data_IF_681445191047
#
_entry.id   IF_681445191047
#
_cell.length_a   1.000
_cell.length_b   1.000
_cell.length_c   1.000
_cell.angle_alpha   90.00
_cell.angle_beta   90.00
_cell.angle_gamma   90.00
#
_symmetry.space_group_name_H-M   'P 1'
#
loop_
_entity.id
_entity.type
_entity.pdbx_description
1 polymer ?
#
# COMPACT_ATOMS: atom_id res chain seq x y z
N UNK A 1 30.37 -18.17 -15.24
CA UNK A 1 29.25 -17.23 -14.70
C UNK A 1 29.09 -17.67 -12.99
N UNK A 2 29.16 -16.74 -12.46
CA UNK A 2 29.55 -16.67 -10.65
C UNK A 2 28.01 -16.89 -10.05
N UNK A 3 27.42 -17.70 -9.24
CA UNK A 3 26.27 -18.25 -9.33
C UNK A 3 25.32 -16.63 -8.78
N UNK A 4 25.87 -15.72 -7.97
CA UNK A 4 24.85 -14.39 -7.85
C UNK A 4 24.65 -14.09 -9.40
N UNK A 5 25.60 -14.05 -10.19
CA UNK A 5 24.88 -13.99 -11.63
C UNK A 5 24.03 -14.43 -12.41
N UNK A 6 23.66 -15.68 -11.98
CA UNK A 6 23.25 -16.95 -12.78
C UNK A 6 21.67 -16.82 -11.62
N UNK A 7 21.92 -16.39 -10.57
CA UNK A 7 20.79 -16.06 -9.55
C UNK A 7 20.08 -14.39 -10.39
N UNK A 8 20.55 -13.89 -10.27
CA UNK A 8 19.92 -12.36 -11.00
C UNK A 8 20.00 -13.00 -12.27
N UNK A 9 20.47 -13.63 -13.07
CA UNK A 9 19.79 -13.52 -14.93
C UNK A 9 18.34 -14.59 -14.36
N UNK A 10 17.76 -15.78 -13.69
CA UNK A 10 16.81 -16.15 -13.61
C UNK A 10 15.96 -15.41 -13.04
N UNK A 11 16.26 -14.90 -11.43
CA UNK A 11 15.35 -14.46 -10.74
C UNK A 11 14.35 -13.40 -11.02
N UNK A 12 15.08 -12.79 -11.64
CA UNK A 12 14.41 -11.92 -11.81
C UNK A 12 13.38 -11.59 -13.37
N UNK A 13 13.84 -12.11 -13.95
CA UNK A 13 12.67 -12.13 -15.25
C UNK A 13 11.62 -13.61 -15.00
N UNK A 14 11.82 -14.30 -14.00
CA UNK A 14 11.13 -15.18 -13.27
C UNK A 14 10.09 -14.58 -12.86
N UNK A 15 10.19 -13.81 -11.71
CA UNK A 15 9.38 -13.13 -11.10
C UNK A 15 8.90 -12.09 -11.15
N UNK A 16 9.62 -11.20 -12.84
CA UNK A 16 8.78 -10.65 -13.57
C UNK A 16 7.44 -11.06 -14.29
N UNK A 17 7.93 -12.45 -15.41
CA UNK A 17 6.74 -12.88 -15.35
C UNK A 17 5.50 -13.22 -14.18
N UNK A 18 5.89 -14.28 -13.23
CA UNK A 18 4.64 -14.37 -11.78
C UNK A 18 4.16 -13.39 -11.46
N UNK A 19 4.66 -11.81 -11.43
CA UNK A 19 4.18 -11.01 -11.00
C UNK A 19 3.29 -10.61 -11.74
N UNK A 20 3.54 -10.33 -13.34
CA UNK A 20 2.64 -10.22 -14.66
C UNK A 20 1.30 -11.22 -14.63
N UNK A 21 1.64 -12.14 -14.31
CA UNK A 21 0.27 -13.14 -14.31
C UNK A 21 -0.43 -13.35 -12.97
N UNK A 22 -0.10 -13.15 -11.65
CA UNK A 22 -0.45 -13.04 -10.72
C UNK A 22 -1.35 -11.91 -10.91
N UNK A 23 -1.10 -10.50 -11.21
CA UNK A 23 -1.94 -9.40 -11.32
C UNK A 23 -2.81 -9.27 -12.59
N UNK A 24 -2.77 -10.52 -13.53
CA UNK A 24 -3.88 -10.71 -14.21
C UNK A 24 -4.68 -11.68 -13.75
N UNK A 25 -4.70 -12.18 -13.07
CA UNK A 25 -5.27 -13.02 -11.97
C UNK A 25 -5.95 -12.25 -10.95
N UNK A 26 -5.22 -11.50 -10.49
CA UNK A 26 -5.90 -10.42 -8.95
C UNK A 26 -6.57 -9.47 -9.13
N UNK A 27 -7.67 -9.41 -10.20
CA UNK A 27 -8.85 -8.21 -10.56
C UNK A 27 -8.93 -7.46 -9.74
N UNK A 28 -8.74 -5.90 -10.01
CA UNK A 28 -9.41 -4.70 -9.51
C UNK A 28 -10.92 -5.01 -9.41
N UNK A 29 -11.42 -5.27 -7.81
CA UNK A 29 -13.15 -5.11 -8.14
C UNK A 29 -13.67 -3.68 -7.53
N UNK A 30 -14.54 -3.08 -8.52
CA UNK A 30 -15.18 -1.70 -7.88
C UNK A 30 -15.80 -1.89 -6.86
N UNK A 31 -15.87 -1.42 -5.63
CA UNK A 31 -16.74 -1.14 -4.59
C UNK A 31 -16.83 -2.14 -3.61
N UNK A 32 -17.42 -2.33 -2.55
CA UNK A 32 -18.15 -3.53 -1.82
C UNK A 32 -17.08 -4.15 -0.85
N UNK A 33 -15.55 -4.03 -1.56
CA UNK A 33 -14.72 -4.59 -0.68
C UNK A 33 -14.47 -4.03 0.99
N UNK A 34 -14.58 -5.03 1.94
CA UNK A 34 -13.69 -5.00 2.91
C UNK A 34 -12.59 -4.63 2.70
N UNK A 35 -11.59 -3.97 3.94
CA UNK A 35 -10.67 -2.85 3.60
C UNK A 35 -9.63 -4.45 3.91
N UNK A 36 -9.53 -5.23 4.84
CA UNK A 36 -8.62 -6.43 4.72
C UNK A 36 -8.46 -7.50 3.24
N UNK A 37 -9.52 -7.19 2.83
CA UNK A 37 -9.65 -8.20 1.49
C UNK A 37 -9.01 -6.75 0.04
N UNK A 38 -9.54 -5.93 0.33
CA UNK A 38 -8.74 -4.87 -0.81
C UNK A 38 -7.23 -4.80 -0.15
N UNK A 39 -6.92 -4.76 0.78
CA UNK A 39 -5.45 -5.10 1.07
C UNK A 39 -4.89 -6.30 0.73
N UNK A 40 -5.17 -7.45 0.81
CA UNK A 40 -4.80 -8.68 0.65
C UNK A 40 -4.94 -8.89 -1.15
N UNK A 41 -5.59 -8.27 -1.74
CA UNK A 41 -5.63 -8.02 -3.30
C UNK A 41 -4.64 -7.00 -3.85
N UNK A 42 -4.03 -5.92 -3.15
CA UNK A 42 -2.88 -5.16 -3.25
C UNK A 42 -2.19 -6.04 -3.56
N UNK A 43 -1.59 -6.82 -2.26
CA UNK A 43 -0.23 -7.19 -2.02
C UNK A 43 -0.14 -8.64 -2.40
N UNK A 44 -0.66 -9.27 -2.54
CA UNK A 44 -0.68 -11.11 -3.08
C UNK A 44 0.05 -11.18 -4.39
N UNK A 45 -0.19 -10.07 -5.16
CA UNK A 45 0.27 -10.30 -6.76
C UNK A 45 1.69 -10.52 -6.46
N UNK A 46 2.33 -9.61 -5.32
CA UNK A 46 3.85 -9.47 -5.05
C UNK A 46 4.41 -10.87 -4.46
N UNK A 47 3.52 -11.94 -3.80
CA UNK A 47 4.23 -12.78 -3.08
C UNK A 47 4.76 -14.00 -4.15
N UNK A 48 4.58 -14.42 -5.36
CA UNK A 48 5.34 -15.62 -6.06
C UNK A 48 6.77 -14.02 -6.44
N UNK A 49 7.07 -13.96 -6.82
CA UNK A 49 8.14 -12.57 -7.12
C UNK A 49 8.60 -12.76 -6.04
N UNK A 50 8.27 -12.57 -4.75
CA UNK A 50 8.80 -12.70 -3.60
C UNK A 50 9.71 -13.83 -3.37
N UNK A 51 8.71 -14.74 -2.92
CA UNK A 51 9.49 -15.91 -2.90
C UNK A 51 10.28 -16.67 -3.85
N UNK A 52 10.46 -16.34 -5.21
CA UNK A 52 11.50 -16.62 -6.10
C UNK A 52 12.53 -15.70 -5.79
N UNK A 53 12.59 -14.27 -5.56
CA UNK A 53 13.78 -13.82 -4.74
C UNK A 53 14.38 -14.55 -3.72
N UNK A 54 13.33 -14.88 -3.01
CA UNK A 54 13.93 -15.25 -1.35
C UNK A 54 15.00 -16.66 -1.49
N UNK A 55 14.10 -17.21 -2.72
CA UNK A 55 14.92 -18.57 -2.86
C UNK A 55 16.22 -18.48 -4.01
N UNK A 56 16.03 -17.48 -4.42
CA UNK A 56 17.64 -17.21 -5.17
C UNK A 56 18.52 -16.35 -4.30
N UNK A 57 17.91 -15.16 -3.35
CA UNK A 57 18.60 -15.35 -2.46
C UNK A 57 19.27 -15.95 -1.62
N UNK A 58 18.36 -17.16 -1.17
CA UNK A 58 19.21 -17.85 -0.09
C UNK A 58 20.29 -18.77 -1.02
N UNK A 59 19.63 -19.38 -2.09
CA UNK A 59 21.49 -19.39 -3.15
C UNK A 59 22.15 -18.87 -3.12
N UNK A 60 22.10 -17.88 -3.44
CA UNK A 60 23.61 -16.80 -3.52
C UNK A 60 24.56 -16.69 -2.16
N UNK A 61 23.59 -16.73 -1.27
CA UNK A 61 23.75 -16.70 0.11
C UNK A 61 25.11 -17.79 0.63
N UNK A 62 24.66 -18.88 0.08
CA UNK A 62 25.27 -20.28 0.19
C UNK A 62 26.76 -20.47 -0.20
N UNK A 63 26.59 -19.45 -1.27
CA UNK A 63 28.01 -19.55 -2.14
C UNK A 63 29.21 -19.50 -1.27
N UNK A 64 30.19 -19.96 -1.60
CA UNK A 64 31.70 -19.54 -1.04
C UNK A 64 31.86 -17.77 -1.57
N UNK A 65 33.08 -17.44 -0.02
CA UNK A 65 33.09 -16.01 -0.41
C UNK A 65 34.49 -15.73 -1.79
N UNK A 66 33.97 -16.22 -3.36
CA UNK A 66 35.06 -16.18 -4.10
C UNK A 66 34.43 -14.48 -4.46
N UNK A 67 35.85 -13.67 -4.78
CA UNK A 67 35.74 -12.54 -4.95
C UNK A 67 34.67 -12.29 -6.25
N UNK A 68 33.68 -11.10 -5.80
CA UNK A 68 32.05 -10.83 -6.52
C UNK A 68 32.86 -9.90 -8.08
N UNK A 69 33.06 -10.70 -9.14
CA UNK A 69 33.29 -9.51 -9.78
C UNK A 69 31.81 -9.01 -10.07
N UNK A 70 31.53 -7.42 -10.30
CA UNK A 70 30.67 -7.12 -10.94
C UNK A 70 30.07 -7.21 -12.36
N UNK A 71 29.79 -8.95 -12.79
CA UNK A 71 29.49 -8.78 -14.21
C UNK A 71 28.72 -7.73 -15.02
N UNK A 72 28.93 -7.02 -15.99
CA UNK A 72 27.85 -6.34 -16.76
C UNK A 72 26.26 -6.40 -16.53
N UNK A 73 26.15 -7.80 -16.40
CA UNK A 73 25.04 -8.53 -16.82
C UNK A 73 24.76 -8.11 -15.26
N UNK A 74 24.61 -8.51 -14.51
CA UNK A 74 24.17 -8.16 -12.90
C UNK A 74 23.47 -6.37 -12.72
N UNK A 75 24.40 -6.01 -13.47
CA UNK A 75 24.43 -4.13 -13.21
C UNK A 75 22.97 -3.89 -14.32
N UNK A 76 22.90 -4.33 -15.55
CA UNK A 76 21.74 -4.10 -16.44
C UNK A 76 20.56 -4.56 -15.57
N UNK A 77 20.71 -5.99 -15.14
CA UNK A 77 19.22 -6.52 -14.51
C UNK A 77 18.88 -5.92 -13.34
N UNK A 78 19.74 -5.47 -12.41
CA UNK A 78 19.31 -4.49 -10.98
C UNK A 78 19.19 -3.07 -11.50
N UNK A 79 19.45 -3.10 -12.63
CA UNK A 79 19.00 -1.21 -12.75
C UNK A 79 17.39 -1.03 -12.95
N UNK A 80 16.62 -1.84 -13.50
CA UNK A 80 15.27 -1.86 -13.63
C UNK A 80 14.83 -1.60 -11.74
N UNK A 81 15.30 -2.53 -11.25
CA UNK A 81 14.82 -2.36 -9.95
C UNK A 81 15.99 -1.45 -8.85
N UNK A 82 16.47 -0.77 -8.85
CA UNK A 82 16.92 0.46 -8.45
C UNK A 82 16.74 1.35 -8.54
N UNK A 83 15.99 1.71 -10.27
CA UNK A 83 14.78 2.32 -10.72
C UNK A 83 13.88 2.34 -9.71
N UNK A 84 13.40 1.28 -9.65
CA UNK A 84 11.76 1.22 -8.74
C UNK A 84 12.25 1.52 -7.11
N UNK A 85 13.15 0.71 -7.06
CA UNK A 85 13.17 1.57 -5.74
C UNK A 85 13.62 2.73 -5.43
N UNK A 86 14.74 3.39 -6.07
CA UNK A 86 15.01 4.84 -6.18
C UNK A 86 13.48 5.66 -6.03
N UNK A 87 12.82 5.22 -7.13
CA UNK A 87 11.12 6.10 -7.35
C UNK A 87 10.42 5.91 -5.89
N UNK A 88 10.64 4.56 -5.21
CA UNK A 88 9.87 4.61 -4.32
C UNK A 88 10.36 5.24 -3.02
N UNK A 89 11.62 5.51 -2.90
CA UNK A 89 12.88 5.94 -1.92
C UNK A 89 12.47 7.78 -2.01
N UNK A 90 12.47 8.00 -3.19
CA UNK A 90 11.80 9.41 -3.77
C UNK A 90 10.65 10.17 -3.18
N UNK A 91 9.75 8.89 -3.48
CA UNK A 91 8.23 9.12 -3.31
C UNK A 91 7.86 9.28 -1.97
N UNK A 92 8.38 8.48 -0.82
CA UNK A 92 8.80 8.24 0.60
C UNK A 92 9.58 9.69 0.96
N UNK A 93 10.47 10.23 0.25
CA UNK A 93 11.20 11.40 0.78
C UNK A 93 10.18 12.67 0.45
N UNK A 94 10.34 12.23 -0.41
CA UNK A 94 8.51 13.51 -0.56
C UNK A 94 7.55 13.51 0.16
N UNK A 95 6.67 12.70 0.29
CA UNK A 95 5.38 12.25 1.63
C UNK A 95 5.61 12.62 2.58
N UNK A 96 7.30 12.70 3.32
CA UNK A 96 8.03 13.06 4.27
C UNK A 96 8.23 14.58 4.53
N UNK A 97 8.51 15.33 3.52
CA UNK A 97 9.09 16.79 2.95
C UNK A 97 7.46 17.74 2.71
N UNK A 98 6.57 16.82 2.47
CA UNK A 98 5.33 17.39 1.56
C UNK A 98 4.13 17.75 3.38
N UNK A 99 4.69 17.42 4.32
CA UNK A 99 4.27 17.16 5.28
C UNK A 99 3.85 19.16 5.53
N UNK A 100 4.63 19.86 5.18
CA UNK A 100 4.86 21.36 5.42
C UNK A 100 4.06 22.08 4.35
N UNK A 101 3.77 21.54 3.26
CA UNK A 101 2.86 21.86 2.04
C UNK A 101 1.82 21.57 2.08
N UNK A 102 1.03 20.61 2.42
CA UNK A 102 -0.13 19.50 2.08
C UNK A 102 -1.54 20.35 2.26
N UNK A 103 -2.08 20.78 1.21
CA UNK A 103 -3.44 21.58 1.23
C UNK A 103 -4.31 20.54 1.48
N UNK A 104 -4.41 19.55 2.35
CA UNK A 104 -5.69 18.34 3.16
C UNK A 104 -6.00 19.58 4.22
N UNK A 105 -7.45 19.87 4.44
CA UNK A 105 -7.99 20.63 5.37
C UNK A 105 -7.43 19.88 6.66
N UNK A 106 -7.64 18.15 6.94
CA UNK A 106 -7.60 17.82 7.93
C UNK A 106 -6.66 16.49 7.45
N UNK A 107 -5.57 15.71 8.36
CA UNK A 107 -4.49 14.49 8.10
C UNK A 107 -3.65 14.04 9.39
N UNK A 108 -3.81 12.76 9.21
CA UNK A 108 -2.92 12.38 9.83
C UNK A 108 -1.58 12.12 9.57
N UNK A 109 -0.07 12.45 9.91
CA UNK A 109 0.73 12.33 9.17
C UNK A 109 2.14 11.76 10.16
N UNK A 110 3.28 11.44 9.65
CA UNK A 110 4.21 10.81 10.70
C UNK A 110 3.72 9.24 9.87
N UNK A 111 4.91 8.23 9.89
CA UNK A 111 5.01 6.89 9.54
C UNK A 111 4.97 5.93 10.73
N UNK A 112 5.69 6.20 11.86
CA UNK A 112 5.93 5.22 13.04
C UNK A 112 5.31 6.36 14.18
N UNK A 113 5.16 7.58 14.70
CA UNK A 113 4.06 8.01 15.41
C UNK A 113 3.28 9.02 14.73
N UNK A 114 2.26 9.05 13.89
CA UNK A 114 1.20 9.69 13.82
C UNK A 114 0.48 10.52 14.20
N UNK A 115 0.48 11.71 14.13
CA UNK A 115 -0.33 12.63 14.53
C UNK A 115 -1.49 13.36 13.80
N UNK A 116 -2.55 13.81 14.53
CA UNK A 116 -3.23 14.26 13.85
C UNK A 116 -3.30 16.04 13.41
N UNK A 117 -3.57 16.35 12.44
CA UNK A 117 -3.19 17.37 11.63
C UNK A 117 -4.27 18.26 11.26
N UNK A 118 -4.68 19.34 11.80
CA UNK A 118 -5.87 20.27 11.43
C UNK A 118 -5.75 21.58 11.20
N UNK A 119 -5.94 21.86 10.00
CA UNK A 119 -5.74 23.92 9.77
C UNK A 119 -6.77 24.32 10.42
N UNK A 120 -5.88 25.67 10.12
CA UNK A 120 -6.90 26.63 11.34
C UNK A 120 -8.00 27.19 10.89
N UNK A 121 -8.25 26.78 9.25
CA UNK A 121 -9.26 27.67 8.85
C UNK A 121 -10.07 26.70 8.95
N UNK A 122 -9.81 25.52 8.14
CA UNK A 122 -10.52 24.49 8.54
C UNK A 122 -11.69 24.12 9.92
N UNK A 123 -10.76 24.16 10.82
CA UNK A 123 -11.20 23.78 12.07
C UNK A 123 -12.43 25.33 12.33
N UNK A 124 -11.85 26.65 12.12
CA UNK A 124 -12.89 27.89 12.09
C UNK A 124 -14.22 27.34 11.65
N UNK A 125 -14.20 26.78 10.10
CA UNK A 125 -15.12 26.87 8.95
C UNK A 125 -16.28 25.35 9.97
N UNK A 126 -15.50 24.41 10.59
CA UNK A 126 -16.52 23.66 11.60
C UNK A 126 -17.05 24.16 12.86
N UNK A 127 -18.38 23.71 13.16
CA UNK A 127 -19.07 23.31 14.69
C UNK A 127 -18.43 22.78 14.99
N UNK A 128 -18.25 22.83 16.78
CA UNK A 128 -17.66 21.95 17.64
C UNK A 128 -18.28 20.33 17.32
N UNK A 129 -18.91 19.48 17.28
CA UNK A 129 -19.12 18.41 17.12
C UNK A 129 -18.60 18.02 15.81
N UNK A 130 -18.98 18.50 14.60
CA UNK A 130 -18.12 18.19 13.44
C UNK A 130 -16.82 18.33 13.37
N UNK A 131 -16.27 19.47 14.32
CA UNK A 131 -14.81 19.02 14.31
C UNK A 131 -14.08 17.68 15.43
N UNK A 132 -15.11 17.59 16.38
CA UNK A 132 -14.76 16.25 16.64
C UNK A 132 -15.08 15.00 16.02
N UNK A 133 -16.13 14.89 15.13
CA UNK A 133 -16.27 13.84 13.89
C UNK A 133 -15.15 13.86 13.56
N UNK A 134 -14.22 14.93 12.61
CA UNK A 134 -13.17 15.00 11.80
C UNK A 134 -11.97 14.45 12.71
N UNK A 135 -11.95 14.99 14.38
CA UNK A 135 -10.58 14.26 14.93
C UNK A 135 -10.93 13.34 15.36
N UNK A 136 -11.98 12.13 15.97
CA UNK A 136 -12.39 10.98 15.24
C UNK A 136 -11.79 9.77 14.60
N UNK A 137 -12.44 10.50 12.97
CA UNK A 137 -12.17 9.98 11.76
C UNK A 137 -10.47 9.69 11.89
N UNK A 138 -9.53 11.78 12.19
CA UNK A 138 -7.95 11.03 12.12
C UNK A 138 -7.35 10.47 13.26
N UNK A 139 -7.93 10.20 14.33
CA UNK A 139 -7.57 9.37 14.96
C UNK A 139 -7.47 8.04 14.96
N UNK A 140 -8.65 7.34 13.94
CA UNK A 140 -9.44 6.11 13.30
C UNK A 140 -7.56 5.56 12.43
N UNK A 141 -7.00 7.16 11.76
CA UNK A 141 -5.83 6.73 10.71
C UNK A 141 -4.82 6.76 11.38
N UNK A 142 -4.18 7.14 12.73
CA UNK A 142 -3.74 7.27 13.48
C UNK A 142 -3.27 6.03 14.13
N UNK A 143 -4.75 5.51 14.54
CA UNK A 143 -4.55 4.76 15.34
C UNK A 143 -3.91 2.98 14.76
N UNK A 144 -4.33 3.00 13.22
CA UNK A 144 -3.96 1.67 12.85
C UNK A 144 -2.75 2.58 11.64
N UNK A 145 -1.95 3.56 12.08
CA UNK A 145 -0.92 3.94 11.24
C UNK A 145 -0.54 3.68 10.02
N UNK A 146 -2.22 4.54 9.36
CA UNK A 146 -2.23 4.52 8.02
C UNK A 146 -1.40 5.40 6.96
N UNK A 147 -0.66 6.22 7.00
CA UNK A 147 0.21 6.99 6.74
C UNK A 147 1.47 5.93 6.64
N UNK A 148 1.94 4.92 7.13
CA UNK A 148 2.92 3.97 6.79
C UNK A 148 2.36 2.95 5.68
N UNK A 149 0.94 2.63 6.32
CA UNK A 149 0.13 1.58 5.23
C UNK A 149 -0.07 2.09 3.99
N UNK A 150 -0.25 3.43 3.64
CA UNK A 150 -0.24 3.94 2.36
C UNK A 150 0.96 3.79 2.08
N UNK A 151 2.34 4.13 2.30
CA UNK A 151 3.53 3.83 2.25
C UNK A 151 3.76 2.84 1.36
N UNK A 152 3.35 1.76 2.03
CA UNK A 152 3.81 0.28 2.00
C UNK A 152 2.71 0.04 0.49
N UNK A 153 1.69 0.22 0.73
CA UNK A 153 0.48 0.11 -0.51
C UNK A 153 1.29 1.11 -1.85
N UNK A 154 1.95 1.86 -1.66
CA UNK A 154 2.05 2.65 -2.83
C UNK A 154 3.69 2.08 -3.53
N UNK A 155 4.54 1.66 -2.38
CA UNK A 155 5.61 0.80 -2.85
C UNK A 155 5.19 -0.63 -3.70
N UNK A 156 4.70 -1.03 -3.21
CA UNK A 156 3.75 -2.59 -3.85
C UNK A 156 3.43 -2.10 -5.39
N UNK A 157 2.61 -0.81 -4.92
CA UNK A 157 2.19 -0.46 -6.79
C UNK A 157 3.84 0.01 -7.74
N UNK A 158 4.27 1.06 -6.62
CA UNK A 158 5.50 0.70 -7.56
C UNK A 158 6.50 -0.39 -8.02
N UNK A 159 6.57 -1.53 -7.25
CA UNK A 159 7.24 -2.39 -7.50
C UNK A 159 6.44 -3.39 -8.60
N UNK A 160 5.28 -3.14 -9.01
CA UNK A 160 4.82 -3.47 -10.24
C UNK A 160 5.08 -3.07 -11.22
N UNK A 161 5.90 -1.63 -11.71
CA UNK A 161 5.97 -0.83 -12.46
C UNK A 161 7.37 -1.55 -13.23
N UNK A 162 7.27 -1.27 -14.48
CA UNK A 162 6.53 -0.87 -15.58
C UNK A 162 5.64 -2.28 -16.17
N UNK A 163 5.76 -3.34 -15.30
CA UNK A 163 4.66 -4.62 -16.49
C UNK A 163 3.63 -4.55 -15.81
N UNK A 164 3.18 -4.18 -14.60
CA UNK A 164 1.76 -4.76 -14.61
C UNK A 164 0.84 -3.31 -13.77
N UNK A 165 1.44 -1.91 -14.26
CA UNK A 165 0.94 -0.59 -13.25
C UNK A 165 -0.28 -0.32 -13.29
N UNK A 166 -1.02 -0.23 -14.52
CA UNK A 166 -2.81 -0.15 -14.60
C UNK A 166 -3.50 -0.96 -13.27
N UNK A 167 -3.47 -2.41 -13.92
CA UNK A 167 -3.76 -3.41 -12.88
C UNK A 167 -3.81 -2.93 -11.20
N UNK A 168 -2.04 -2.84 -10.72
CA UNK A 168 -1.89 -2.27 -9.82
C UNK A 168 -2.12 -1.08 -8.64
N UNK A 169 -2.66 0.21 -9.66
CA UNK A 169 -2.96 1.14 -9.27
C UNK A 169 -4.57 1.24 -9.19
N UNK A 170 -5.30 0.37 -10.29
CA UNK A 170 -6.39 0.47 -9.77
C UNK A 170 -6.88 -0.41 -8.48
N UNK A 171 -6.03 -1.54 -8.35
CA UNK A 171 -5.49 -2.13 -6.65
C UNK A 171 -5.29 -1.00 -5.90
N UNK A 172 -4.95 -0.22 -5.95
CA UNK A 172 -4.64 0.55 -4.99
C UNK A 172 -5.48 1.72 -4.82
N UNK A 173 -6.70 1.80 -5.75
CA UNK A 173 -7.49 3.38 -5.43
C UNK A 173 -8.56 2.34 -4.51
N UNK A 174 -9.07 1.09 -5.40
CA UNK A 174 -9.92 0.50 -4.57
C UNK A 174 -9.58 0.07 -2.82
N UNK A 175 -8.41 0.20 -2.39
CA UNK A 175 -7.78 -0.42 -1.56
C UNK A 175 -8.04 0.80 -0.44
N UNK A 176 -7.57 2.20 -1.13
CA UNK A 176 -7.94 3.34 -0.37
C UNK A 176 -9.31 4.28 -0.08
N UNK A 177 -10.08 3.50 -1.12
CA UNK A 177 -11.71 3.79 -1.20
C UNK A 177 -11.85 3.16 0.63
N UNK A 178 -11.67 1.72 0.18
CA UNK A 178 -12.24 0.92 1.10
C UNK A 178 -11.55 1.17 2.75
N UNK A 179 -10.32 1.73 2.95
CA UNK A 179 -9.27 1.95 3.93
C UNK A 179 -10.36 3.12 4.43
N UNK A 180 -10.60 4.40 3.56
CA UNK A 180 -11.74 5.91 3.80
C UNK A 180 -13.26 5.16 4.58
N UNK A 181 -13.63 4.26 3.90
CA UNK A 181 -14.98 4.07 4.31
C UNK A 181 -14.88 3.07 5.92
N UNK A 182 -13.67 2.35 6.10
CA UNK A 182 -13.74 1.67 7.46
C UNK A 182 -12.95 2.95 8.88
N UNK A 183 -12.51 3.75 7.99
CA UNK A 183 -12.45 4.98 9.12
C UNK A 183 -13.46 5.36 9.37
N UNK A 184 -14.39 6.15 8.91
CA UNK A 184 -15.63 6.61 8.63
C UNK A 184 -16.79 5.76 9.48
N UNK A 185 -16.83 4.45 9.00
CA UNK A 185 -17.33 3.33 9.76
C UNK A 185 -16.55 3.06 11.45
N UNK A 186 -15.36 3.64 11.70
CA UNK A 186 -14.80 3.62 12.92
C UNK A 186 -15.16 4.76 13.60
N UNK A 187 -15.25 6.09 13.60
CA UNK A 187 -15.42 7.20 13.40
C UNK A 187 -17.01 7.15 14.69
N UNK A 188 -18.00 6.46 13.39
CA UNK A 188 -19.05 6.24 14.21
C UNK A 188 -18.98 5.41 15.05
N UNK A 189 -18.41 4.77 15.20
CA UNK A 189 -18.33 3.33 16.49
C UNK A 189 -17.70 3.89 17.73
N UNK A 190 -17.15 4.97 17.47
CA UNK A 190 -16.26 5.96 18.60
C UNK A 190 -17.70 7.29 18.96
N UNK A 191 -18.69 7.06 18.81
CA UNK A 191 -19.71 8.36 19.00
C UNK A 191 -19.23 9.56 18.01
N UNK A 192 -19.28 9.35 17.08
CA UNK A 192 -19.37 10.57 16.11
C UNK A 192 -20.52 10.30 15.30
N UNK A 193 -21.47 11.84 15.17
CA UNK A 193 -22.72 11.44 14.26
C UNK A 193 -22.48 11.86 13.31
N UNK A 194 -23.08 10.88 12.38
CA UNK A 194 -23.11 10.91 10.81
C UNK A 194 -22.84 11.97 10.17
N UNK A 195 -24.38 12.91 10.45
CA UNK A 195 -24.83 13.49 9.92
C UNK A 195 -22.95 14.95 10.18
N UNK A 196 -22.64 15.07 11.37
CA UNK A 196 -21.64 15.81 11.39
C UNK A 196 -20.28 15.48 10.64
N UNK A 197 -20.20 14.23 10.53
CA UNK A 197 -18.89 13.64 9.95
C UNK A 197 -19.18 13.95 8.36
N UNK A 198 -20.23 13.77 7.95
CA UNK A 198 -20.78 14.29 6.50
C UNK A 198 -20.52 15.68 5.78
N UNK A 199 -21.09 16.28 7.14
CA UNK A 199 -20.91 17.85 6.84
C UNK A 199 -19.51 17.97 6.87
N UNK A 200 -19.08 17.73 7.69
CA UNK A 200 -17.23 18.32 7.90
C UNK A 200 -16.80 17.68 6.50
N UNK A 201 -16.93 16.22 5.14
CA UNK A 201 -16.70 16.04 4.73
C UNK A 201 -17.11 16.86 3.31
N UNK A 202 -18.24 17.73 3.41
CA UNK A 202 -18.54 18.28 2.44
C UNK A 202 -18.07 19.21 2.42
N UNK A 203 -17.56 20.09 3.76
CA UNK A 203 -16.63 21.25 3.49
C UNK A 203 -15.46 21.24 3.27
N UNK A 204 -14.55 20.20 3.60
CA UNK A 204 -13.37 19.52 3.22
C UNK A 204 -12.95 19.62 2.00
N UNK A 205 -14.01 18.99 1.11
CA UNK A 205 -14.48 19.04 -0.14
C UNK A 205 -14.53 20.49 -0.99
N UNK A 206 -15.16 20.87 -0.59
CA UNK A 206 -15.42 22.47 -1.31
C UNK A 206 -13.55 23.02 -0.92
N UNK A 207 -12.95 23.27 0.26
CA UNK A 207 -12.05 23.62 0.53
C UNK A 207 -10.90 23.16 -0.68
N UNK A 208 -11.08 22.16 -0.76
CA UNK A 208 -10.11 21.62 -1.75
C UNK A 208 -9.93 21.91 -3.25
N UNK A 209 -11.44 21.67 -3.49
CA UNK A 209 -11.67 22.43 -5.16
C UNK A 209 -11.54 23.98 -4.86
N UNK A 210 -11.70 24.73 -3.74
CA UNK A 210 -11.56 26.17 -4.16
C UNK A 210 -9.67 26.36 -4.14
N UNK A 211 -8.80 25.47 -3.95
CA UNK A 211 -7.57 25.64 -3.25
C UNK A 211 -6.57 24.74 -4.64
N UNK A 212 -7.22 24.29 -5.87
CA UNK A 212 -6.23 22.99 -6.27
C UNK A 212 -5.23 23.72 -7.47
N UNK A 213 -4.61 23.63 -7.35
CA UNK A 213 -3.66 23.45 -8.53
C UNK A 213 -3.16 22.26 -8.77
N UNK A 214 -3.77 21.29 -9.93
CA UNK A 214 -3.25 20.35 -10.78
C UNK A 214 -3.69 18.66 -9.42
N UNK A 215 -4.07 18.18 -10.23
CA UNK A 215 -4.81 16.84 -9.38
C UNK A 215 -3.58 15.75 -8.69
N UNK A 216 -2.94 15.56 -8.15
CA UNK A 216 -1.90 14.52 -7.70
C UNK A 216 -3.04 13.54 -7.64
N UNK A 217 -2.51 12.16 -7.68
CA UNK A 217 -3.17 10.75 -7.67
C UNK A 217 -3.75 10.32 -6.54
N UNK A 218 -3.35 11.20 -5.37
CA UNK A 218 -4.09 11.27 -4.08
C UNK A 218 -5.41 11.69 -3.91
N UNK A 219 -5.29 13.23 -4.61
CA UNK A 219 -5.83 14.26 -4.48
C UNK A 219 -7.66 13.85 -5.87
N UNK A 220 -6.72 13.26 -6.42
CA UNK A 220 -7.84 12.15 -7.74
C UNK A 220 -8.65 11.47 -6.82
N UNK A 221 -8.22 10.84 -6.01
CA UNK A 221 -9.12 9.71 -5.10
C UNK A 221 -10.04 10.99 -4.15
N UNK A 222 -9.48 11.40 -3.75
CA UNK A 222 -10.49 12.16 -2.57
C UNK A 222 -11.62 13.23 -3.65
N UNK A 223 -11.15 13.94 -4.46
CA UNK A 223 -11.61 14.48 -5.04
C UNK A 223 -13.05 13.65 -6.38
N UNK A 224 -12.74 12.41 -6.34
CA UNK A 224 -13.93 11.58 -7.26
C UNK A 224 -15.46 11.83 -6.60
N UNK A 225 -16.09 12.61 -7.09
CA UNK A 225 -17.58 12.60 -6.95
C UNK A 225 -18.31 11.70 -6.63
N UNK A 226 -17.86 10.52 -7.57
CA UNK A 226 -18.58 9.47 -7.29
C UNK A 226 -18.32 8.72 -5.58
N UNK A 227 -16.86 8.65 -5.64
CA UNK A 227 -16.67 8.12 -3.79
C UNK A 227 -17.17 8.95 -3.21
N UNK A 228 -17.07 10.59 -3.20
CA UNK A 228 -17.46 11.25 -2.15
C UNK A 228 -19.13 11.26 -1.50
N UNK A 229 -19.88 10.58 -2.70
CA UNK A 229 -21.26 10.68 -2.89
C UNK A 229 -21.19 9.26 -1.82
N UNK A 230 -20.63 8.28 -2.71
CA UNK A 230 -20.49 7.06 -1.89
C UNK A 230 -20.50 7.26 -0.28
N UNK A 231 -19.47 7.97 0.38
CA UNK A 231 -19.15 7.77 1.26
C UNK A 231 -20.41 8.43 2.36
N UNK A 232 -20.70 9.60 1.91
CA UNK A 232 -22.28 10.47 2.25
C UNK A 232 -23.39 9.70 2.47
N UNK A 233 -23.62 8.64 1.36
CA UNK A 233 -25.18 7.66 0.86
C UNK A 233 -23.87 6.74 2.27
N UNK A 234 -23.69 6.55 2.33
CA UNK A 234 -23.00 5.36 3.56
C UNK A 234 -23.16 5.57 4.88
N UNK A 235 -22.80 6.96 5.17
CA UNK A 235 -23.07 7.87 6.21
C UNK A 235 -24.44 7.89 6.70
N UNK A 236 -25.65 8.51 5.87
CA UNK A 236 -26.57 8.92 6.38
C UNK A 236 -27.22 7.40 6.14
N UNK A 237 -27.00 6.60 5.64
CA UNK A 237 -27.76 5.00 5.18
C UNK A 237 -27.83 4.46 6.09
N UNK A 238 -26.24 4.63 6.87
CA UNK A 238 -25.78 3.28 8.09
C UNK A 238 -26.68 3.45 9.21
N UNK A 239 -27.66 2.35 9.18
CA UNK A 239 -27.91 1.39 10.72
C UNK A 239 -26.58 1.31 11.25
N UNK A 240 -26.96 1.35 12.93
CA UNK A 240 -25.26 1.76 13.30
C UNK A 240 -24.62 0.10 13.30
N UNK A 241 -23.28 0.72 12.65
CA UNK A 241 -22.52 -0.36 12.06
C UNK A 241 -22.38 -1.15 13.25
N UNK A 242 -22.62 -2.72 13.17
CA UNK A 242 -22.51 -4.04 14.07
C UNK A 242 -21.00 -4.15 13.66
N UNK A 243 -20.37 -3.20 14.75
CA UNK A 243 -18.81 -3.60 14.94
C UNK A 243 -18.72 -5.18 15.05
N UNK A 244 -18.63 -5.95 13.59
CA UNK A 244 -18.19 -6.94 13.43
C UNK A 244 -16.76 -6.85 13.72
N UNK A 245 -16.20 -7.05 15.01
CA UNK A 245 -14.42 -6.93 15.01
C UNK A 245 -14.09 -7.92 14.37
N UNK A 246 -13.30 -6.42 13.60
CA UNK A 246 -12.26 -7.08 12.21
C UNK A 246 -11.42 -7.78 12.92
N UNK A 247 -11.15 -9.19 12.54
CA UNK A 247 -10.60 -10.15 12.67
C UNK A 247 -9.33 -9.65 12.34
N UNK A 248 -8.41 -9.58 14.15
CA UNK A 248 -7.48 -9.40 13.65
C UNK A 248 -6.89 -10.63 13.52
N UNK A 249 -6.96 -11.17 13.77
CA UNK A 249 -6.70 -12.48 13.76
C UNK A 249 -6.52 -13.05 12.14
N UNK A 250 -6.98 -12.39 11.10
CA UNK A 250 -7.06 -12.93 9.70
C UNK A 250 -5.77 -11.95 9.11
N UNK A 251 -5.79 -10.75 9.90
CA UNK A 251 -4.39 -9.99 9.35
C UNK A 251 -3.36 -10.37 9.83
N UNK A 252 -3.24 -11.05 10.95
CA UNK A 252 -1.63 -11.82 11.61
C UNK A 252 -1.91 -13.17 10.88
N UNK A 253 -2.31 -13.59 10.39
CA UNK A 253 -2.41 -15.32 10.00
C UNK A 253 -2.36 -14.51 8.30
N UNK A 254 -2.20 -14.03 7.76
CA UNK A 254 -1.78 -13.25 6.33
C UNK A 254 -0.02 -12.90 6.30
N UNK A 255 0.00 -12.29 7.28
CA UNK A 255 1.53 -11.46 7.40
C UNK A 255 2.40 -13.30 8.01
N UNK A 256 1.88 -13.45 8.54
CA UNK A 256 2.67 -15.08 8.89
C UNK A 256 2.78 -16.23 8.09
N UNK A 257 2.31 -16.22 7.24
CA UNK A 257 1.79 -16.71 6.13
C UNK A 257 2.97 -16.28 4.59
N UNK A 258 2.71 -15.23 4.61
CA UNK A 258 3.79 -14.46 3.94
C UNK A 258 5.23 -14.54 4.39
N UNK A 259 5.24 -14.31 5.69
CA UNK A 259 6.71 -14.46 6.38
C UNK A 259 7.42 -15.98 6.49
N UNK A 260 6.11 -16.93 6.52
CA UNK A 260 6.50 -18.30 6.61
C UNK A 260 6.68 -18.62 5.01
N UNK A 261 6.15 -18.09 4.29
CA UNK A 261 6.36 -18.54 2.44
C UNK A 261 7.84 -18.36 2.35
N UNK A 262 8.40 -16.59 2.72
CA UNK A 262 9.86 -15.92 2.55
C UNK A 262 10.71 -16.96 3.29
N UNK A 263 10.92 -17.21 4.33
CA UNK A 263 11.40 -17.84 5.23
C UNK A 263 11.75 -19.47 4.66
N UNK A 264 11.11 -19.96 4.27
CA UNK A 264 10.81 -21.23 4.16
C UNK A 264 11.35 -21.33 2.51
N UNK A 265 11.19 -20.55 1.82
CA UNK A 265 11.51 -20.61 0.44
C UNK A 265 13.39 -20.01 0.17
N UNK A 266 13.55 -19.42 1.25
CA UNK A 266 15.36 -18.52 1.34
C UNK A 266 16.07 -19.73 1.86
N UNK A 267 15.22 -20.75 3.17
CA UNK A 267 15.47 -21.53 3.71
C UNK A 267 16.02 -22.80 2.08
N UNK A 268 14.86 -22.95 1.47
CA UNK A 268 15.00 -23.85 0.08
C UNK A 268 16.13 -23.59 -0.77
N UNK A 269 16.48 -22.26 -1.17
CA UNK A 269 17.77 -21.68 -1.91
C UNK A 269 18.78 -22.02 -1.04
N UNK A 270 19.19 -21.80 0.19
CA UNK A 270 20.28 -21.54 0.96
C UNK A 270 20.79 -22.97 0.79
N UNK A 271 19.50 -24.10 1.72
CA UNK A 271 19.97 -25.23 1.65
C UNK A 271 20.14 -26.70 0.60
N UNK A 272 19.68 -26.39 -0.68
CA UNK A 272 19.05 -27.20 -2.11
C UNK A 272 19.39 -26.14 -3.25
N UNK A 273 19.85 -25.22 -2.97
CA UNK A 273 19.86 -24.46 -4.19
C UNK A 273 20.95 -24.91 -4.99
N UNK A 274 22.17 -25.74 -4.48
CA UNK A 274 23.04 -26.44 -5.11
C UNK A 274 22.71 -27.75 -6.08
N UNK A 275 21.66 -27.93 -5.40
CA UNK A 275 21.05 -29.55 -6.07
C UNK A 275 20.07 -29.46 -6.91
N UNK A 276 19.31 -28.21 -7.41
CA UNK A 276 18.19 -27.45 -8.41
C UNK A 276 18.70 -26.86 -9.29
N UNK A 277 19.27 -25.95 -9.15
CA UNK A 277 19.12 -24.93 -9.93
C UNK A 277 20.54 -25.00 -11.17
N UNK A 278 21.13 -26.04 -11.20
CA UNK A 278 22.33 -26.32 -12.30
C UNK A 278 21.31 -27.75 -12.88
N UNK A 279 20.51 -27.91 -12.69
CA UNK A 279 19.23 -28.90 -13.82
C UNK A 279 18.52 -27.55 -14.51
N UNK A 280 18.46 -26.18 -14.21
CA UNK A 280 17.84 -25.38 -14.83
C UNK A 280 18.79 -25.11 -15.65
N UNK A 281 20.04 -24.86 -15.64
CA UNK A 281 20.95 -24.33 -16.49
C UNK A 281 21.85 -24.93 -17.60
N UNK A 282 21.12 -26.11 -17.65
CA UNK A 282 21.20 -27.21 -18.61
C UNK A 282 20.29 -27.31 -19.33
#
# INVERSE_FOLDING_TARGET
MDRDEVAALLALPIAGVLLVLASRMVRARAGGLREDRAWARLVLPLAPASAVCALFAGWAFAGPEEAQSLALVNIVLAVPFALVLARAVARAIRSLLSTAAATEPARTAGLIRPAVIIDEAFARSLSEPELRAVVSHEEAHARHRDPLRIWIARLATDLSWPLASSGAEARFVAWARALELARDAEALAHGADPHDLANAILVAAALRSAHAPEPSASAAIANDASFLDERIHRLLDSAPPTVRASSRCLAWTWRAALASLLGVTFTIGLVYGERFLPLLAR
#
